data_IF_870699918699
#
_entry.id   IF_870699918699
#
_cell.length_a   1.000
_cell.length_b   1.000
_cell.length_c   1.000
_cell.angle_alpha   90.00
_cell.angle_beta   90.00
_cell.angle_gamma   90.00
#
_symmetry.space_group_name_H-M   'P 1'
#
loop_
_entity.id
_entity.type
_entity.pdbx_description
1 polymer ?
#
# COMPACT_ATOMS: atom_id res chain seq x y z
N UNK A 1 6.36 21.76 -0.08
CA UNK A 1 5.14 21.07 -0.42
C UNK A 1 5.79 20.03 -1.17
N UNK A 2 5.75 18.76 -0.87
CA UNK A 2 5.90 17.59 -2.03
C UNK A 2 4.85 16.50 -2.15
N UNK A 3 4.02 17.21 -2.07
CA UNK A 3 2.72 16.53 -2.27
C UNK A 3 1.89 16.42 -4.03
N UNK A 4 2.47 15.88 -4.87
CA UNK A 4 2.25 15.88 -6.33
C UNK A 4 2.31 14.42 -6.93
N UNK A 5 2.86 13.14 -5.96
CA UNK A 5 2.72 12.08 -6.18
C UNK A 5 1.38 11.07 -5.49
N UNK A 6 1.14 11.38 -4.52
CA UNK A 6 0.39 10.38 -3.18
C UNK A 6 -0.96 11.45 -3.34
N UNK A 7 -1.66 11.70 -4.30
CA UNK A 7 -2.85 12.26 -4.29
C UNK A 7 -4.14 11.72 -4.05
N UNK A 8 -4.41 9.98 -4.07
CA UNK A 8 -5.27 9.55 -3.66
C UNK A 8 -4.28 8.54 -2.57
N UNK A 9 -5.39 8.27 -1.25
CA UNK A 9 -5.17 7.67 0.38
C UNK A 9 -4.53 6.73 -0.62
N UNK A 10 -5.31 5.60 -1.27
CA UNK A 10 -4.49 3.96 -1.44
C UNK A 10 -3.58 4.19 -2.53
N UNK A 11 -2.52 5.22 -2.79
CA UNK A 11 -1.44 5.34 -3.04
C UNK A 11 -0.30 5.37 -2.22
N UNK A 12 -0.74 5.58 -0.77
CA UNK A 12 0.02 6.00 0.17
C UNK A 12 -0.57 5.41 1.32
N UNK A 13 -1.47 4.72 1.66
CA UNK A 13 -1.94 3.44 2.35
C UNK A 13 -2.88 2.41 2.34
N UNK A 14 -2.36 1.05 2.70
CA UNK A 14 -3.68 0.17 2.01
C UNK A 14 -3.33 -0.90 3.80
N UNK A 15 -4.66 -0.56 4.35
CA UNK A 15 -5.23 -1.44 5.36
C UNK A 15 -5.10 -3.38 4.97
N UNK A 16 -4.55 -4.06 5.73
CA UNK A 16 -4.18 -5.34 5.49
C UNK A 16 -5.17 -6.10 5.78
N UNK A 17 -5.94 -5.74 7.62
CA UNK A 17 -7.07 -6.06 7.83
C UNK A 17 -7.36 -5.10 9.15
N UNK A 18 -8.17 -5.29 10.21
CA UNK A 18 -8.82 -4.82 11.38
C UNK A 18 -7.45 -4.05 12.11
N UNK A 19 -6.35 -4.39 11.74
CA UNK A 19 -5.86 -3.62 12.88
C UNK A 19 -4.18 -3.29 12.29
N UNK A 20 -3.92 -3.83 10.89
CA UNK A 20 -2.91 -3.81 10.48
C UNK A 20 -2.78 -3.23 8.63
N UNK A 21 -1.58 -2.35 8.45
CA UNK A 21 -1.57 -1.16 7.36
C UNK A 21 -0.34 -1.22 6.91
N UNK A 22 0.07 -1.73 5.51
CA UNK A 22 1.01 -0.56 4.40
C UNK A 22 0.80 1.15 4.91
N UNK A 23 1.73 1.68 4.51
CA UNK A 23 1.76 3.44 4.49
C UNK A 23 2.87 3.23 4.08
N UNK A 24 3.02 4.79 3.90
CA UNK A 24 4.61 5.44 3.40
C UNK A 24 3.81 6.88 4.19
N UNK A 25 5.10 6.94 5.21
CA UNK A 25 4.67 8.08 6.38
C UNK A 25 4.90 9.19 6.13
N UNK A 26 5.84 9.86 4.72
CA UNK A 26 6.00 11.17 4.49
C UNK A 26 4.84 11.65 3.55
N UNK A 27 3.45 10.75 3.30
CA UNK A 27 2.41 11.31 2.77
C UNK A 27 1.20 11.66 3.63
N UNK A 28 1.66 11.67 5.02
CA UNK A 28 0.92 12.08 5.85
C UNK A 28 1.64 13.13 6.73
N UNK A 29 0.75 14.17 7.19
CA UNK A 29 0.85 14.97 8.48
C UNK A 29 1.23 14.21 9.67
N UNK A 30 2.03 15.07 10.63
CA UNK A 30 1.98 14.68 11.86
C UNK A 30 1.14 14.15 12.40
N UNK A 31 -0.51 15.29 12.53
CA UNK A 31 -1.08 14.56 13.29
C UNK A 31 -2.35 13.56 12.47
N UNK A 32 -2.23 13.67 11.11
CA UNK A 32 -2.51 12.34 10.75
C UNK A 32 -1.95 10.86 11.47
N UNK A 33 -0.73 10.94 11.40
CA UNK A 33 0.41 9.63 11.51
C UNK A 33 -0.21 9.45 12.53
N UNK A 34 -0.25 10.05 13.83
CA UNK A 34 -0.68 10.13 15.42
C UNK A 34 -2.31 9.18 15.25
N UNK A 35 -3.23 9.60 14.75
CA UNK A 35 -4.30 9.26 14.20
C UNK A 35 -4.35 7.88 13.97
N UNK A 36 -3.12 7.73 12.56
CA UNK A 36 -3.40 6.56 12.66
C UNK A 36 -2.88 5.31 13.14
N UNK A 37 -2.14 5.68 14.03
CA UNK A 37 -1.16 4.66 14.84
C UNK A 37 -1.78 4.18 16.25
N UNK A 38 -2.74 5.05 16.07
CA UNK A 38 -4.41 4.58 17.39
C UNK A 38 -4.98 3.60 16.65
N UNK A 39 -5.27 3.20 15.67
CA UNK A 39 -6.12 2.27 14.71
C UNK A 39 -5.24 1.39 14.17
N UNK A 40 -4.21 1.46 14.08
CA UNK A 40 -3.46 0.33 13.31
C UNK A 40 -2.25 0.09 13.62
N UNK A 41 -1.43 -0.97 13.59
CA UNK A 41 -0.03 -1.28 13.49
C UNK A 41 0.28 -0.78 12.29
N UNK A 42 1.77 -0.03 11.96
CA UNK A 42 1.78 0.64 10.57
C UNK A 42 2.98 0.02 10.03
N UNK A 43 3.12 -0.72 8.65
CA UNK A 43 3.88 -1.59 8.70
C UNK A 43 4.19 0.20 7.15
N UNK A 44 5.94 0.65 7.72
CA UNK A 44 6.20 1.39 6.55
C UNK A 44 7.01 1.11 5.32
N UNK A 45 6.71 1.67 4.39
CA UNK A 45 7.46 1.23 2.86
C UNK A 45 8.37 2.55 2.75
N UNK A 46 9.32 2.49 2.26
CA UNK A 46 10.15 2.92 1.73
C UNK A 46 10.09 4.34 0.69
N UNK A 47 10.39 5.34 0.03
CA UNK A 47 10.24 6.11 -0.50
C UNK A 47 10.08 5.65 -2.10
N UNK A 48 11.46 4.25 -2.45
CA UNK A 48 11.15 4.02 -3.80
C UNK A 48 10.34 2.67 -4.25
N UNK A 49 9.92 1.78 -2.72
CA UNK A 49 8.41 1.27 -2.79
C UNK A 49 7.26 1.69 -3.08
N UNK A 50 7.34 3.09 -2.45
CA UNK A 50 6.27 4.26 -2.29
C UNK A 50 6.13 4.20 -4.12
N UNK A 51 7.26 4.84 -4.63
CA UNK A 51 7.23 5.33 -5.86
C UNK A 51 6.78 4.38 -6.86
N UNK A 52 6.83 3.31 -6.60
CA UNK A 52 6.73 1.92 -7.32
C UNK A 52 5.16 1.24 -6.83
N UNK A 53 4.31 2.14 -5.80
CA UNK A 53 3.26 2.19 -5.66
C UNK A 53 3.01 0.48 -4.88
N UNK A 54 3.83 0.16 -3.98
CA UNK A 54 3.70 -0.83 -2.92
C UNK A 54 2.43 -0.75 -2.14
N UNK A 55 1.58 0.83 -1.49
CA UNK A 55 0.58 0.89 -0.96
C UNK A 55 -0.49 0.64 -1.61
N UNK A 56 -0.46 0.48 -3.49
CA UNK A 56 -1.50 0.23 -3.83
C UNK A 56 -1.77 -1.32 -4.40
N UNK A 57 -2.22 -2.00 -3.38
CA UNK A 57 -2.34 -3.17 -3.27
C UNK A 57 -3.45 -3.81 -2.59
N UNK A 58 -4.44 -4.72 -3.37
CA UNK A 58 -5.51 -5.59 -3.14
C UNK A 58 -5.40 -6.38 -2.64
N UNK A 59 -5.74 -6.91 -1.30
CA UNK A 59 -5.67 -7.34 -0.36
C UNK A 59 -7.33 -8.38 0.00
N UNK A 60 -6.96 -9.63 -0.41
CA UNK A 60 -8.09 -10.54 -0.53
C UNK A 60 -7.84 -11.55 1.02
N UNK A 61 -8.30 -11.62 2.10
CA UNK A 61 -8.08 -12.52 3.11
C UNK A 61 -6.70 -12.43 3.52
N UNK A 62 -6.03 -13.23 3.67
CA UNK A 62 -4.35 -13.43 3.50
C UNK A 62 -3.78 -13.16 2.01
N UNK A 63 -4.22 -13.04 0.85
CA UNK A 63 -3.62 -12.75 -0.32
C UNK A 63 -3.44 -11.02 -0.10
N UNK A 64 -2.16 -11.06 -0.76
CA UNK A 64 -2.32 -9.49 -1.55
C UNK A 64 -1.28 -9.29 -2.74
N UNK A 65 -2.13 -8.90 -3.79
CA UNK A 65 -2.04 -9.02 -4.84
C UNK A 65 -1.10 -7.60 -5.06
N UNK A 66 -0.12 -7.20 -5.67
CA UNK A 66 0.49 -6.17 -5.77
C UNK A 66 1.87 -6.00 -6.97
N UNK A 67 2.43 -4.69 -7.25
CA UNK A 67 3.18 -4.35 -8.26
C UNK A 67 4.32 -5.29 -7.99
N UNK A 68 5.31 -5.89 -9.14
CA UNK A 68 6.78 -5.89 -8.91
C UNK A 68 7.62 -5.14 -8.53
N UNK A 69 8.62 -5.68 -7.77
CA UNK A 69 10.21 -4.26 -6.93
C UNK A 69 9.78 -4.30 -5.62
N UNK A 70 8.26 -5.04 -4.96
CA UNK A 70 8.66 -4.07 -3.57
C UNK A 70 8.78 -5.99 -2.88
N UNK A 71 10.19 -6.53 -2.99
CA UNK A 71 10.64 -7.68 -2.47
C UNK A 71 10.26 -8.10 -0.86
N UNK A 72 11.30 -6.93 -0.56
CA UNK A 72 11.36 -6.37 0.98
C UNK A 72 10.19 -6.32 1.66
N UNK A 73 8.69 -5.51 1.00
CA UNK A 73 7.38 -5.40 1.56
C UNK A 73 6.64 -7.18 1.46
N UNK A 74 6.65 -7.86 0.37
CA UNK A 74 6.64 -9.26 0.43
C UNK A 74 7.26 -9.99 1.15
N UNK A 75 8.13 -10.08 1.60
CA UNK A 75 9.01 -10.74 2.61
C UNK A 75 8.65 -10.21 4.07
N UNK A 76 8.07 -8.80 4.37
CA UNK A 76 7.77 -8.24 5.53
C UNK A 76 6.14 -9.05 5.52
N UNK A 77 5.54 -8.98 4.84
CA UNK A 77 4.02 -9.23 4.46
C UNK A 77 3.97 -10.81 4.54
N UNK A 78 5.01 -11.26 4.35
CA UNK A 78 4.80 -13.08 4.08
C UNK A 78 5.36 -13.48 6.28
N UNK A 79 6.38 -12.51 6.75
CA UNK A 79 6.25 -12.61 8.02
C UNK A 79 5.00 -11.95 9.17
N UNK A 80 4.27 -11.42 8.23
CA UNK A 80 2.48 -11.31 9.15
C UNK A 80 1.47 -12.09 8.88
N UNK A 81 1.89 -13.62 7.80
CA UNK A 81 1.30 -14.19 7.64
C UNK A 81 0.55 -13.74 6.18
N UNK A 82 0.98 -13.31 5.74
CA UNK A 82 0.09 -12.87 3.77
C UNK A 82 0.83 -13.48 2.77
N UNK A 83 0.12 -13.90 2.26
CA UNK A 83 0.76 -14.42 0.82
C UNK A 83 0.99 -13.45 -0.41
N UNK A 84 1.88 -12.65 -0.54
CA UNK A 84 1.83 -12.07 -1.96
C UNK A 84 2.29 -12.36 -3.31
N UNK A 85 0.99 -12.04 -4.26
CA UNK A 85 1.43 -12.32 -5.68
C UNK A 85 1.67 -11.21 -6.34
N UNK A 86 3.03 -10.68 -7.41
CA UNK A 86 3.33 -10.18 -8.00
C UNK A 86 2.61 -9.99 -9.28
N UNK A 87 2.33 -8.83 -9.68
CA UNK A 87 1.81 -8.69 -11.03
C UNK A 87 2.23 -7.59 -11.56
N UNK A 88 2.54 -7.49 -13.36
CA UNK A 88 3.67 -6.65 -13.82
C UNK A 88 2.88 -5.33 -13.93
N UNK A 89 2.49 -4.38 -13.42
CA UNK A 89 1.61 -3.18 -13.69
C UNK A 89 2.23 -1.85 -14.24
N UNK A 90 3.42 -2.13 -14.93
CA UNK A 90 4.62 -1.46 -15.67
C UNK A 90 3.47 -0.27 -16.43
N UNK A 91 2.55 -0.37 -17.22
CA UNK A 91 1.67 0.13 -18.36
C UNK A 91 0.87 1.35 -17.45
N UNK A 92 0.21 0.63 -15.97
CA UNK A 92 -1.08 1.01 -15.59
C UNK A 92 0.19 2.47 -14.50
N UNK A 93 1.17 2.35 -14.18
CA UNK A 93 2.22 2.90 -13.48
C UNK A 93 2.37 4.14 -14.33
N UNK A 94 2.07 4.38 -15.28
CA UNK A 94 2.26 5.24 -16.40
C UNK A 94 1.63 6.46 -16.53
N UNK A 95 0.60 5.93 -16.09
CA UNK A 95 -0.79 6.42 -15.81
C UNK A 95 -1.03 6.65 -14.16
N UNK A 96 0.07 6.38 -13.16
CA UNK A 96 -0.15 6.76 -11.89
C UNK A 96 -1.34 6.02 -10.82
N UNK A 97 -1.37 4.76 -11.17
CA UNK A 97 -2.17 3.55 -10.45
C UNK A 97 -1.57 2.43 -10.80
N UNK A 98 -1.98 1.70 -9.89
CA UNK A 98 -1.54 0.35 -10.22
C UNK A 98 -2.53 -0.93 -9.54
N UNK A 99 -2.65 -1.87 -8.90
CA UNK A 99 -3.33 -2.99 -8.64
C UNK A 99 -4.78 -2.19 -8.13
N UNK A 100 -4.85 -1.60 -6.98
CA UNK A 100 -6.06 -1.26 -6.01
C UNK A 100 -6.72 -0.35 -7.18
N UNK A 101 -6.04 0.53 -7.89
CA UNK A 101 -6.81 1.93 -8.91
C UNK A 101 -7.75 0.64 -9.83
N UNK A 102 -7.33 -0.64 -10.21
CA UNK A 102 -8.33 -1.36 -10.85
C UNK A 102 -9.40 -1.80 -10.40
N UNK A 103 -9.41 -1.70 -8.70
CA UNK A 103 -10.05 -2.73 -8.60
C UNK A 103 -11.52 -1.53 -7.30
N UNK A 104 -12.29 -2.11 -7.17
CA UNK A 104 -13.63 -1.78 -6.54
C UNK A 104 -13.97 -3.07 -5.70
N UNK A 105 -14.02 -3.22 -4.09
CA UNK A 105 -14.75 -3.99 -3.40
C UNK A 105 -16.29 -3.77 -3.17
N UNK A 106 -16.91 -4.15 -3.56
CA UNK A 106 -18.25 -3.95 -3.69
C UNK A 106 -19.36 -4.32 -2.59
N UNK A 107 -18.17 -5.45 -1.75
CA UNK A 107 -19.11 -6.22 -0.82
C UNK A 107 -18.56 -5.72 0.95
N UNK A 108 -19.57 -5.70 1.26
CA UNK A 108 -18.71 -5.44 3.04
C UNK A 108 -17.89 -6.07 3.35
#
# INVERSE_FOLDING_TARGET
MKASRFYHLDTAFCPLNDKLALWYPQAFDQASQRIMSNYFQLLPVSESEAKRFACNAVVIGNHVIMNEGSERIAQLLDRHGFKVHFVSMSEFVKSGGSAKCLTLRLNP
#
